data_IF_775266638018
#
_entry.id   IF_775266638018
#
_cell.length_a   1.000
_cell.length_b   1.000
_cell.length_c   1.000
_cell.angle_alpha   90.00
_cell.angle_beta   90.00
_cell.angle_gamma   90.00
#
_symmetry.space_group_name_H-M   'P 1'
#
loop_
_entity.id
_entity.type
_entity.pdbx_description
1 polymer ?
#
# COMPACT_ATOMS: atom_id res chain seq x y z
N UNK A 1 -17.77 -7.31 -1.34
CA UNK A 1 -17.07 -5.97 -0.26
C UNK A 1 -16.40 -5.24 -1.79
N UNK A 2 -16.67 -3.80 -1.62
CA UNK A 2 -16.56 -2.74 -2.33
C UNK A 2 -14.90 -2.25 -1.92
N UNK A 3 -14.40 -1.18 -3.16
CA UNK A 3 -12.90 -0.54 -2.20
C UNK A 3 -13.27 0.12 -1.37
N UNK A 4 -14.17 0.85 -0.83
CA UNK A 4 -14.41 1.94 0.01
C UNK A 4 -14.86 1.06 1.18
N UNK A 5 -15.41 -0.41 1.43
CA UNK A 5 -15.59 -1.05 2.35
C UNK A 5 -14.39 -1.98 3.03
N UNK A 6 -13.66 -2.11 2.50
CA UNK A 6 -12.18 -2.68 2.56
C UNK A 6 -11.43 -1.83 3.19
N UNK A 7 -11.46 -0.78 2.53
CA UNK A 7 -10.49 0.81 3.33
C UNK A 7 -11.13 1.01 4.45
N UNK A 8 -12.30 0.91 4.54
CA UNK A 8 -12.96 1.73 6.24
C UNK A 8 -12.65 0.69 6.76
N UNK A 9 -12.75 -0.83 6.55
CA UNK A 9 -12.49 -2.43 7.69
C UNK A 9 -10.91 -2.06 8.10
N UNK A 10 -10.02 -1.85 7.11
CA UNK A 10 -9.01 -1.60 7.57
C UNK A 10 -8.43 -0.63 8.08
N UNK A 11 -8.97 0.78 8.43
CA UNK A 11 -8.66 1.60 9.23
C UNK A 11 -9.28 0.90 10.52
N UNK A 12 -10.84 0.92 10.62
CA UNK A 12 -10.88 0.63 11.38
C UNK A 12 -10.28 -0.29 13.07
N UNK A 13 -9.42 -1.27 12.05
CA UNK A 13 -8.73 -2.47 12.64
C UNK A 13 -7.48 -1.89 12.95
N UNK A 14 -7.22 -0.50 12.78
CA UNK A 14 -5.74 -0.05 12.93
C UNK A 14 -4.35 -1.46 13.30
N UNK A 15 -4.73 -2.23 11.91
CA UNK A 15 -3.79 -3.28 11.74
C UNK A 15 -2.27 -2.39 11.38
N UNK A 16 -1.27 -3.23 12.17
CA UNK A 16 0.23 -3.04 11.40
C UNK A 16 0.47 -3.84 10.82
N UNK A 17 0.74 -4.08 9.28
CA UNK A 17 1.21 -4.69 8.20
C UNK A 17 2.03 -4.58 7.13
N UNK A 18 3.06 -5.28 6.95
CA UNK A 18 3.76 -4.85 5.69
C UNK A 18 3.24 -5.31 4.32
N UNK A 19 3.67 -4.32 3.56
CA UNK A 19 2.55 -3.92 2.23
C UNK A 19 2.58 -5.33 1.07
N UNK A 20 3.58 -6.53 1.53
CA UNK A 20 3.04 -7.96 1.13
C UNK A 20 1.76 -8.52 1.23
N UNK A 21 2.07 -8.18 2.90
CA UNK A 21 0.43 -8.73 3.63
C UNK A 21 -0.82 -8.04 3.40
N UNK A 22 -0.20 -6.27 3.49
CA UNK A 22 -1.46 -5.47 3.25
C UNK A 22 -2.21 -5.87 1.89
N UNK A 23 -1.50 -6.20 0.88
CA UNK A 23 -2.02 -6.07 -0.44
C UNK A 23 -2.39 -7.43 -0.96
N UNK A 24 -1.95 -8.59 -0.07
CA UNK A 24 -2.58 -10.01 -0.02
C UNK A 24 -4.09 -10.02 0.88
N UNK A 25 -4.18 -9.31 1.60
CA UNK A 25 -5.21 -9.06 2.90
C UNK A 25 -6.42 -8.12 2.04
N UNK A 26 -6.26 -7.16 1.53
CA UNK A 26 -7.07 -6.57 0.10
C UNK A 26 -7.52 -7.46 -1.13
N UNK A 27 -6.70 -7.79 -1.45
CA UNK A 27 -7.14 -8.74 -2.82
C UNK A 27 -8.01 -10.02 -2.18
N UNK A 28 -7.68 -10.62 -0.92
CA UNK A 28 -8.60 -11.68 -0.41
C UNK A 28 -9.99 -11.38 -0.33
N UNK A 29 -10.44 -9.74 -0.44
CA UNK A 29 -11.53 -8.96 0.34
C UNK A 29 -12.44 -8.84 -1.37
N UNK A 30 -11.41 -7.75 -2.31
CA UNK A 30 -12.05 -6.86 -3.05
C UNK A 30 -11.88 -7.78 -4.44
N UNK A 31 -12.47 -8.27 -4.85
CA UNK A 31 -12.51 -9.58 -6.05
C UNK A 31 -12.07 -8.58 -7.16
N UNK A 32 -11.35 -8.87 -8.21
CA UNK A 32 -10.90 -8.28 -9.68
C UNK A 32 -9.38 -7.99 -9.45
N UNK A 33 -8.98 -7.59 -7.68
CA UNK A 33 -7.65 -7.07 -7.30
C UNK A 33 -6.54 -8.25 -7.29
N UNK A 34 -5.23 -8.07 -7.92
CA UNK A 34 -3.89 -8.88 -7.75
C UNK A 34 -2.80 -7.83 -7.25
N UNK A 35 -1.86 -8.73 -6.53
CA UNK A 35 -0.88 -7.88 -6.23
C UNK A 35 0.05 -7.68 -7.14
N UNK A 36 0.69 -6.24 -7.24
CA UNK A 36 1.57 -5.96 -8.27
C UNK A 36 2.76 -5.54 -7.32
N UNK A 37 3.93 -5.98 -7.73
CA UNK A 37 5.53 -5.51 -6.93
C UNK A 37 6.09 -4.02 -7.75
N UNK A 38 6.06 -3.12 -7.27
CA UNK A 38 6.73 -1.95 -7.73
C UNK A 38 8.11 -1.43 -7.15
N UNK A 39 8.53 -1.77 -8.29
CA UNK A 39 10.16 -1.20 -7.77
C UNK A 39 10.33 0.56 -7.93
N UNK A 40 11.06 0.93 -6.71
CA UNK A 40 11.16 2.55 -6.12
C UNK A 40 12.52 2.61 -6.09
N UNK A 41 12.68 4.01 -6.10
CA UNK A 41 14.00 4.60 -6.19
C UNK A 41 13.87 5.67 -4.56
N UNK A 42 14.38 5.79 -3.68
CA UNK A 42 14.90 6.54 -2.81
C UNK A 42 14.94 8.08 -3.39
N UNK A 43 15.17 9.36 -2.90
CA UNK A 43 15.47 10.40 -3.54
C UNK A 43 17.13 10.19 -2.84
N UNK A 44 17.98 9.49 -2.33
CA UNK A 44 19.13 9.09 -2.35
C UNK A 44 20.07 7.86 -3.40
N UNK A 45 18.42 7.74 -3.94
CA UNK A 45 19.03 6.02 -4.90
C UNK A 45 19.38 4.96 -4.25
N UNK A 46 18.55 4.94 -3.24
CA UNK A 46 18.67 3.47 -2.49
C UNK A 46 16.89 2.33 -3.10
N UNK A 47 17.73 1.04 -3.63
CA UNK A 47 16.17 0.51 -4.83
C UNK A 47 15.72 -0.13 -3.76
N UNK A 48 14.39 0.01 -3.36
CA UNK A 48 13.22 -0.64 -2.53
C UNK A 48 12.09 -1.35 -3.35
N UNK A 49 11.80 -2.47 -2.78
CA UNK A 49 10.33 -3.33 -3.43
C UNK A 49 9.54 -3.04 -2.90
N UNK A 50 8.25 -2.41 -3.42
CA UNK A 50 6.81 -2.26 -2.76
C UNK A 50 5.77 -3.37 -3.31
N UNK A 51 4.77 -3.49 -2.43
CA UNK A 51 3.68 -4.81 -3.15
C UNK A 51 2.42 -3.91 -3.15
N UNK A 52 1.46 -3.54 -3.64
CA UNK A 52 0.02 -2.57 -3.77
C UNK A 52 -0.64 -3.95 -4.50
N UNK A 53 -1.85 -3.63 -4.39
CA UNK A 53 -2.84 -4.37 -4.85
C UNK A 53 -3.79 -3.23 -5.81
N UNK A 54 -3.53 -4.05 -7.21
CA UNK A 54 -4.14 -3.33 -8.44
C UNK A 54 -5.29 -4.25 -9.22
N UNK A 55 -6.58 -4.08 -9.64
CA UNK A 55 -7.29 -4.17 -10.78
C UNK A 55 -6.69 -4.13 -13.08
N UNK A 56 -5.03 -3.58 -12.41
CA UNK A 56 -4.43 -2.79 -14.08
C UNK A 56 -4.76 -1.25 -14.20
N UNK A 57 -5.87 -0.67 -13.44
CA UNK A 57 -6.80 0.67 -13.74
C UNK A 57 -6.26 1.67 -12.33
N UNK A 58 -6.65 1.02 -10.92
CA UNK A 58 -6.14 1.43 -10.15
C UNK A 58 -5.63 0.22 -9.13
N UNK A 59 -4.46 1.67 -8.58
CA UNK A 59 -3.16 0.98 -7.92
C UNK A 59 -3.72 0.89 -6.27
N UNK A 60 -3.83 0.47 -5.25
CA UNK A 60 -4.31 0.52 -3.47
C UNK A 60 -3.37 0.53 -3.11
N UNK A 61 -3.04 1.16 -2.02
CA UNK A 61 -1.52 1.18 -0.68
C UNK A 61 -2.51 1.08 0.59
N UNK A 62 -2.39 -0.13 0.91
CA UNK A 62 -2.99 -0.01 2.30
C UNK A 62 -2.05 -0.33 3.70
N UNK A 63 -0.85 -0.61 3.31
CA UNK A 63 0.79 -0.44 4.00
C UNK A 63 0.78 0.80 4.56
N UNK A 64 0.48 1.33 6.06
CA UNK A 64 0.77 2.38 6.46
C UNK A 64 2.16 2.88 6.60
N UNK A 65 3.20 2.15 5.72
CA UNK A 65 4.34 2.26 5.72
C UNK A 65 4.73 0.82 7.07
N UNK A 66 5.80 0.57 6.76
CA UNK A 66 6.35 -0.83 7.82
C UNK A 66 7.81 0.03 7.91
N UNK A 67 8.48 1.00 7.04
CA UNK A 67 9.56 1.68 7.16
C UNK A 67 9.79 2.98 6.03
N UNK A 68 9.29 3.99 6.04
CA UNK A 68 9.91 4.74 5.26
C UNK A 68 11.05 5.28 5.58
N UNK A 69 12.50 5.18 4.90
CA UNK A 69 13.77 6.44 5.65
C UNK A 69 12.54 7.57 5.27
N UNK A 70 12.65 8.38 6.35
CA UNK A 70 12.13 9.82 6.33
C UNK A 70 12.41 10.64 5.32
N UNK A 71 11.73 10.88 4.64
CA UNK A 71 11.74 12.36 3.61
C UNK A 71 10.71 12.95 4.00
N UNK A 72 11.39 13.85 5.10
CA UNK A 72 10.56 15.19 5.38
C UNK A 72 10.83 15.90 3.81
N UNK A 73 9.48 16.32 3.41
CA UNK A 73 9.29 16.78 2.49
C UNK A 73 7.74 17.39 2.26
N UNK A 74 7.11 17.68 3.77
CA UNK A 74 5.87 18.94 3.75
C UNK A 74 6.77 19.97 4.73
N UNK A 75 7.70 20.55 3.10
CA UNK A 75 7.85 22.01 3.26
C UNK A 75 7.04 22.58 1.82
N UNK A 76 5.68 22.83 1.98
CA UNK A 76 4.76 23.80 1.08
C UNK A 76 3.50 24.03 2.18
N UNK A 77 3.12 24.41 2.76
CA UNK A 77 1.75 25.88 3.04
C UNK A 77 1.72 26.02 4.49
#
# INVERSE_FOLDING_TARGET
MTIDEAVQEWKTKRRHMGCVAAAKWFCARVKGFWPERLSRYTAYGDYFEHVVATDGSIRIDLSPYADQPDTDDDDDN
#
